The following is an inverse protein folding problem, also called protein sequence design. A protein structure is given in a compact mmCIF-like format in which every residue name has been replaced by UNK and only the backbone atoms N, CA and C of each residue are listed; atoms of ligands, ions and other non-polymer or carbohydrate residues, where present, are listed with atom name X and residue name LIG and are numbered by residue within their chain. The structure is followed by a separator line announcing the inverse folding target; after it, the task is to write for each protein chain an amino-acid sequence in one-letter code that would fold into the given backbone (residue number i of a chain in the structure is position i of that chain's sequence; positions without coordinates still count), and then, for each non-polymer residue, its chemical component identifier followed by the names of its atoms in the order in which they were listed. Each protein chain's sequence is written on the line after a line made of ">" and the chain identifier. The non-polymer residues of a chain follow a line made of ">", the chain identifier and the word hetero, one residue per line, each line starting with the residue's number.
data_IF_244018746701
#
_entry.id   IF_244018746701
#
_cell.length_a   1.000
_cell.length_b   1.000
_cell.length_c   1.000
_cell.angle_alpha   90.00
_cell.angle_beta   90.00
_cell.angle_gamma   90.00
#
_symmetry.space_group_name_H-M   'P 1'
#
loop_
_entity.id
_entity.type
_entity.pdbx_description
1 polymer ?
#
# COMPACT_ATOMS: atom_id res chain seq x y z
N UNK A 1 -16.55 12.40 -5.47
CA UNK A 1 -14.76 13.51 -5.10
C UNK A 1 -14.57 12.65 -3.81
N UNK A 2 -13.35 11.89 -3.95
CA UNK A 2 -12.40 11.35 -2.53
C UNK A 2 -12.09 13.08 -1.79
N UNK A 3 -12.69 12.31 -0.91
CA UNK A 3 -12.80 13.61 0.24
C UNK A 3 -11.64 13.57 0.97
N UNK A 4 -10.79 14.36 2.14
CA UNK A 4 -10.15 14.45 2.88
C UNK A 4 -9.59 13.32 3.43
N UNK A 5 -10.65 12.76 4.52
CA UNK A 5 -10.71 11.53 5.05
C UNK A 5 -10.66 10.73 4.45
N UNK A 6 -11.07 10.12 3.32
CA UNK A 6 -10.89 9.25 2.19
C UNK A 6 -9.03 9.03 1.62
N UNK A 7 -8.26 9.97 1.19
CA UNK A 7 -7.20 10.10 1.23
C UNK A 7 -6.45 9.82 2.69
N UNK A 8 -6.70 10.49 3.44
CA UNK A 8 -5.90 10.05 4.89
C UNK A 8 -6.22 8.38 4.87
N UNK A 9 -7.00 7.42 5.02
CA UNK A 9 -7.91 6.43 5.25
C UNK A 9 -6.13 5.72 4.09
N UNK A 10 -6.80 6.24 2.78
CA UNK A 10 -5.77 5.35 1.66
C UNK A 10 -4.22 5.23 1.99
N UNK A 11 -4.03 6.58 2.57
CA UNK A 11 -2.75 6.79 3.05
C UNK A 11 -1.93 5.43 3.81
N UNK A 12 -2.86 5.66 5.08
CA UNK A 12 -2.61 4.75 6.16
C UNK A 12 -2.61 3.46 5.82
N UNK A 13 -3.39 2.87 5.23
CA UNK A 13 -3.38 1.62 4.51
C UNK A 13 -2.27 1.49 3.93
N UNK A 14 -1.77 2.18 2.97
CA UNK A 14 -0.32 2.02 2.12
C UNK A 14 0.58 2.14 2.64
N UNK A 15 0.82 2.87 4.22
CA UNK A 15 1.87 2.94 4.67
C UNK A 15 2.30 1.64 6.00
N UNK A 16 1.02 0.83 6.05
CA UNK A 16 1.02 0.11 6.90
C UNK A 16 0.81 -0.97 6.03
N UNK A 17 0.64 -1.32 5.02
CA UNK A 17 0.65 -2.64 4.13
C UNK A 17 1.83 -2.65 3.40
N UNK A 18 2.91 -1.86 3.37
CA UNK A 18 4.17 -1.40 3.20
C UNK A 18 5.19 -1.80 4.60
N UNK A 19 4.78 -1.67 5.27
CA UNK A 19 5.39 -2.06 6.71
C UNK A 19 5.62 -3.42 6.73
N UNK A 20 4.46 -4.25 6.62
CA UNK A 20 4.31 -5.87 6.97
C UNK A 20 2.45 -5.91 6.21
N UNK A 21 2.23 -6.59 5.67
CA UNK A 21 0.69 -7.31 5.35
C UNK A 21 -0.07 -7.73 6.42
N UNK A 22 0.64 -7.74 7.66
CA UNK A 22 0.10 -8.55 8.58
C UNK A 22 -0.58 -7.47 9.65
N UNK A 23 0.13 -5.82 9.66
CA UNK A 23 -0.07 -5.31 10.13
C UNK A 23 -1.69 -4.66 10.46
N UNK A 24 -1.71 -4.50 9.30
CA UNK A 24 -3.54 -4.16 9.03
C UNK A 24 -4.56 -5.00 9.75
N UNK A 25 -4.34 -5.91 10.36
CA UNK A 25 -5.28 -6.50 11.65
C UNK A 25 -4.96 -6.58 12.60
N UNK A 26 -3.69 -5.62 13.03
CA UNK A 26 -3.18 -5.34 14.39
C UNK A 26 -3.27 -4.30 14.83
N UNK A 27 -4.23 -3.97 16.38
CA UNK A 27 -4.67 -2.85 17.03
C UNK A 27 -3.32 -1.98 17.07
N UNK A 28 -3.71 -0.98 17.13
CA UNK A 28 -2.24 -0.02 17.82
C UNK A 28 -2.85 1.28 18.12
N UNK A 29 -2.15 2.17 19.16
CA UNK A 29 -2.44 3.20 19.64
C UNK A 29 -2.82 4.66 18.71
N UNK A 30 -3.73 5.42 18.60
CA UNK A 30 -4.17 6.83 17.84
C UNK A 30 -3.37 7.35 17.84
N UNK A 31 -2.33 7.49 18.81
CA UNK A 31 -1.65 8.20 18.67
C UNK A 31 -0.48 8.09 17.77
N UNK A 32 -0.06 6.43 16.93
CA UNK A 32 0.89 6.61 16.03
C UNK A 32 0.31 6.97 14.73
N UNK A 33 -1.01 7.28 14.65
CA UNK A 33 -1.19 7.66 13.21
C UNK A 33 -1.12 9.30 12.80
N UNK A 34 -0.80 10.30 13.80
CA UNK A 34 -0.24 11.51 13.57
C UNK A 34 1.27 11.81 13.93
N UNK A 35 1.79 10.69 14.80
CA UNK A 35 2.97 10.95 15.26
C UNK A 35 4.22 10.10 14.05
N UNK A 36 3.59 9.02 13.89
CA UNK A 36 4.40 8.28 13.04
C UNK A 36 4.07 7.72 11.72
N UNK A 37 2.38 7.49 11.22
CA UNK A 37 2.05 6.96 10.43
C UNK A 37 2.23 8.01 9.31
N UNK A 38 1.08 8.47 9.59
CA UNK A 38 1.20 10.06 8.41
C UNK A 38 0.88 11.03 9.49
N UNK A 39 2.28 11.81 9.62
CA UNK A 39 2.58 12.88 9.72
C UNK A 39 2.31 14.24 9.10
N UNK A 40 1.64 15.55 9.71
CA UNK A 40 0.98 16.36 8.88
C UNK A 40 2.12 16.67 7.93
N UNK A 41 3.58 17.33 8.75
CA UNK A 41 4.53 17.96 7.55
C UNK A 41 4.95 16.80 6.36
N UNK A 42 5.03 15.72 6.56
CA UNK A 42 5.35 15.01 5.35
C UNK A 42 4.47 14.04 4.71
N UNK A 43 3.15 14.30 5.13
CA UNK A 43 1.98 13.90 4.16
C UNK A 43 0.95 14.96 3.63
N UNK A 44 1.34 16.33 3.92
CA UNK A 44 0.32 17.43 3.55
C UNK A 44 0.25 17.35 1.83
N UNK A 45 0.89 17.24 1.27
CA UNK A 45 1.13 17.22 -0.17
C UNK A 45 0.15 16.00 -0.83
N UNK A 46 0.26 15.10 -0.14
CA UNK A 46 -0.50 13.79 -0.59
C UNK A 46 -2.08 13.65 -0.22
N UNK A 47 -2.36 14.57 0.79
CA UNK A 47 -3.58 14.61 1.40
C UNK A 47 -4.21 15.21 0.77
N UNK A 48 -3.09 16.75 0.01
CA UNK A 48 -4.02 17.46 -0.70
C UNK A 48 -5.00 18.15 0.68
N UNK A 49 -4.54 18.67 1.78
CA UNK A 49 -4.93 19.28 2.88
C UNK A 49 -4.31 20.52 3.22
N UNK A 50 -5.13 21.88 3.04
CA UNK A 50 -5.10 23.28 2.75
C UNK A 50 -3.71 23.68 3.73
N UNK A 51 -4.77 23.64 5.10
CA UNK A 51 -4.19 23.83 6.12
C UNK A 51 -4.24 22.13 7.60
N UNK A 52 -3.45 22.53 8.76
CA UNK A 52 -2.94 22.07 9.61
C UNK A 52 -4.49 21.77 10.10
N UNK A 53 -5.26 22.44 10.31
CA UNK A 53 -6.77 22.61 10.98
C UNK A 53 -7.46 21.48 10.02
N UNK A 54 -7.56 21.06 8.81
CA UNK A 54 -8.01 20.33 7.97
C UNK A 54 -7.79 18.90 8.13
N UNK A 55 -6.52 18.94 8.21
CA UNK A 55 -5.49 17.88 8.59
C UNK A 55 -5.96 17.03 10.04
N UNK A 56 -6.03 17.55 11.20
CA UNK A 56 -6.97 17.58 12.20
C UNK A 56 -8.24 17.52 12.14
N UNK A 57 -8.67 18.03 11.40
CA UNK A 57 -10.33 17.45 11.30
C UNK A 57 -10.50 16.01 10.46
N UNK A 58 -9.49 15.82 9.52
CA UNK A 58 -9.72 14.48 9.03
C UNK A 58 -9.01 13.38 10.43
N UNK A 59 -8.19 13.60 10.86
CA UNK A 59 -8.13 12.47 11.74
C UNK A 59 -9.34 12.27 13.08
N UNK A 60 -9.46 13.38 13.47
CA UNK A 60 -10.88 13.70 14.31
C UNK A 60 -11.83 12.32 13.49
N UNK A 61 -12.28 12.95 12.43
CA UNK A 61 -13.31 12.28 11.82
C UNK A 61 -12.86 10.62 11.41
N UNK A 62 -11.94 10.59 11.06
CA UNK A 62 -11.10 8.98 11.10
C UNK A 62 -11.43 8.14 12.42
N UNK A 63 -11.06 8.85 13.56
CA UNK A 63 -10.77 8.00 14.80
C UNK A 63 -12.07 8.09 15.64
N UNK A 64 -13.68 9.26 14.96
CA UNK A 64 -14.77 9.20 15.44
C UNK A 64 -15.32 7.68 14.46
N UNK A 65 -14.50 7.33 13.72
CA UNK A 65 -15.23 5.94 13.18
C UNK A 65 -16.03 5.77 11.75
N UNK A 66 -15.62 7.45 11.31
CA UNK A 66 -16.66 7.63 10.70
C UNK A 66 -16.50 7.36 9.24
N UNK A 67 -17.52 6.29 7.97
CA UNK A 67 -17.59 5.59 6.97
C UNK A 67 -17.36 3.80 7.55
N UNK A 68 -17.05 3.81 8.91
CA UNK A 68 -16.91 2.35 9.69
C UNK A 68 -15.89 1.96 9.16
N UNK A 69 -14.64 3.04 8.97
CA UNK A 69 -12.90 2.56 8.45
C UNK A 69 -12.45 2.25 9.46
N UNK A 70 -12.52 2.48 10.64
CA UNK A 70 -12.05 2.27 12.14
C UNK A 70 -12.64 2.28 13.45
N UNK A 71 -12.14 1.34 14.15
CA UNK A 71 -13.10 1.52 15.37
C UNK A 71 -11.91 1.61 16.93
N UNK A 72 -12.51 2.35 17.55
CA UNK A 72 -11.41 2.99 18.90
C UNK A 72 -11.89 2.36 20.21
N UNK A 73 -10.77 1.87 20.59
CA UNK A 73 -11.02 1.73 22.30
C UNK A 73 -10.51 2.54 22.94
N UNK A 74 -10.99 2.89 24.31
CA UNK A 74 -12.78 2.61 24.38
C UNK A 74 -13.88 3.54 23.61
N UNK A 75 -14.67 2.74 23.94
CA UNK A 75 -15.95 3.45 23.01
C UNK A 75 -16.70 4.62 23.49
N UNK A 76 -16.16 5.11 24.77
CA UNK A 76 -16.57 6.26 25.27
C UNK A 76 -16.05 7.41 24.79
N UNK A 77 -14.61 6.99 23.79
CA UNK A 77 -13.83 8.01 23.28
C UNK A 77 -14.53 8.09 22.19
N UNK A 78 -14.49 6.97 21.53
CA UNK A 78 -14.91 7.23 20.25
C UNK A 78 -16.02 7.82 19.69
N UNK A 79 -17.13 7.44 20.90
CA UNK A 79 -18.49 8.43 20.60
C UNK A 79 -18.12 9.67 21.02
N UNK A 80 -17.70 10.64 22.20
CA UNK A 80 -16.89 11.71 21.91
C UNK A 80 -16.29 12.37 21.27
N UNK A 81 -15.38 11.45 20.51
CA UNK A 81 -15.00 12.17 19.19
C UNK A 81 -15.76 12.38 17.77
N UNK A 82 -16.80 11.23 17.96
CA UNK A 82 -18.22 11.52 16.81
C UNK A 82 -19.23 12.61 17.35
N UNK A 83 -19.57 12.57 18.84
CA UNK A 83 -20.16 14.49 19.02
C UNK A 83 -19.36 15.47 18.70
N UNK A 84 -17.83 15.21 18.54
CA UNK A 84 -17.24 16.65 18.54
C UNK A 84 -16.87 16.84 16.96
N UNK A 85 -16.85 16.02 16.24
CA UNK A 85 -16.76 16.20 14.78
C UNK A 85 -18.18 16.48 14.70
N UNK A 86 -19.02 16.58 14.97
CA UNK A 86 -20.91 16.89 14.61
C UNK A 86 -20.85 18.31 15.38
N UNK A 87 -20.16 18.80 15.41
CA UNK A 87 -20.42 19.83 16.59
C UNK A 87 -20.22 21.45 15.22
N UNK A 88 -21.23 22.38 15.50
CA UNK A 88 -20.64 23.47 14.29
C UNK A 88 -19.76 24.48 14.47
N UNK A 89 -18.36 23.75 15.88
CA UNK A 89 -17.42 24.49 16.09
C UNK A 89 -16.30 23.75 17.14
N UNK A 90 -15.69 22.79 15.78
CA UNK A 90 -15.20 21.56 16.75
C UNK A 90 -13.64 21.72 17.09
N UNK A 91 -13.59 21.32 18.13
CA UNK A 91 -12.32 21.26 18.97
C UNK A 91 -11.30 20.01 17.84
N UNK A 92 -11.06 20.53 16.55
CA UNK A 92 -10.09 19.55 15.66
C UNK A 92 -8.95 19.07 16.74
N UNK A 93 -8.48 19.23 17.73
CA UNK A 93 -7.21 18.65 18.28
C UNK A 93 -7.74 17.54 19.75
N UNK A 94 -8.71 17.77 19.69
CA UNK A 94 -9.60 16.74 21.15
C UNK A 94 -8.93 15.30 21.09
N UNK A 95 -8.48 15.10 19.82
CA UNK A 95 -8.22 13.51 20.08
C UNK A 95 -6.84 13.10 20.57
N UNK A 96 -5.86 14.24 20.68
CA UNK A 96 -4.71 14.43 21.53
C UNK A 96 -4.88 14.12 22.93
N UNK A 97 -6.18 14.17 23.38
CA UNK A 97 -6.12 14.02 24.99
C UNK A 97 -6.23 12.60 25.47
N UNK A 98 -6.27 11.48 24.05
CA UNK A 98 -6.29 10.33 24.06
C UNK A 98 -5.44 9.15 23.29
N UNK A 99 -4.06 9.78 23.60
CA UNK A 99 -2.65 9.28 22.79
C UNK A 99 -3.30 7.34 22.77
N UNK A 100 -3.61 6.80 24.19
CA UNK A 100 -3.13 5.15 24.00
C UNK A 100 -4.50 4.84 23.65
N UNK A 101 -5.66 5.49 23.85
CA UNK A 101 -6.74 5.00 22.57
C UNK A 101 -6.81 4.20 21.53
N UNK A 102 -6.93 2.53 21.15
CA UNK A 102 -6.25 1.37 20.61
C UNK A 102 -7.62 1.72 19.75
N UNK A 103 -6.92 1.79 18.64
CA UNK A 103 -7.24 1.95 16.82
C UNK A 103 -7.32 0.42 16.07
N UNK A 104 -8.69 -0.09 15.73
CA UNK A 104 -8.67 -1.13 15.08
C UNK A 104 -9.39 -0.32 13.67
N UNK A 105 -8.59 -1.11 12.60
CA UNK A 105 -9.09 -1.09 11.26
C UNK A 105 -9.94 -1.99 10.80
N UNK A 106 -10.76 -1.56 10.43
CA UNK A 106 -11.97 -2.60 9.18
C UNK A 106 -11.42 -3.20 8.09
N UNK A 107 -10.93 -4.21 8.08
CA UNK A 107 -10.23 -5.00 7.12
C UNK A 107 -10.67 -4.80 5.51
N UNK A 108 -12.02 -4.77 5.47
CA UNK A 108 -12.82 -4.64 4.04
C UNK A 108 -12.78 -3.36 3.67
N UNK A 109 -12.50 -2.73 4.26
CA UNK A 109 -12.61 -1.52 3.91
C UNK A 109 -10.79 -1.08 3.41
N UNK A 110 -9.80 -1.72 4.43
CA UNK A 110 -8.77 -1.17 3.88
C UNK A 110 -8.19 -2.51 2.59
N UNK A 111 -8.94 -3.68 2.54
CA UNK A 111 -8.78 -4.37 1.04
C UNK A 111 -9.33 -3.61 -0.04
N UNK A 112 -10.45 -2.36 -0.03
CA UNK A 112 -10.77 -1.50 -0.80
C UNK A 112 -9.74 -0.72 -1.73
N UNK A 113 -9.09 -0.15 -0.23
CA UNK A 113 -8.76 1.04 -0.67
C UNK A 113 -7.20 0.56 -1.61
N UNK A 114 -6.49 -0.89 -1.05
CA UNK A 114 -5.81 -1.39 -1.92
C UNK A 114 -6.18 -1.64 -3.22
N UNK A 115 -7.49 -2.43 -3.55
CA UNK A 115 -7.52 -2.68 -4.80
C UNK A 115 -8.08 -1.58 -5.60
N UNK A 116 -8.20 -0.19 -4.88
CA UNK A 116 -8.85 0.72 -5.42
C UNK A 116 -7.51 1.56 -6.52
N UNK A 117 -6.29 1.12 -5.82
CA UNK A 117 -4.89 1.88 -6.62
C UNK A 117 -4.13 0.62 -7.46
N UNK A 118 -5.18 -0.77 -7.46
CA UNK A 118 -5.03 -1.71 -8.55
C UNK A 118 -5.96 -1.41 -9.63
N UNK A 119 -6.00 -0.52 -10.52
CA UNK A 119 -7.06 -0.93 -11.35
C UNK A 119 -6.59 -1.93 -12.30
N UNK A 120 -7.75 -3.00 -12.41
CA UNK A 120 -8.11 -4.43 -12.59
C UNK A 120 -7.18 -4.48 -14.21
N UNK A 121 -5.79 -4.98 -14.16
CA UNK A 121 -5.26 -5.53 -15.72
C UNK A 121 -5.89 -6.71 -15.99
N UNK A 122 -6.65 -7.08 -16.87
CA UNK A 122 -7.55 -8.41 -17.17
C UNK A 122 -5.80 -8.94 -17.71
N UNK A 123 -5.67 -10.14 -17.44
CA UNK A 123 -4.56 -11.14 -17.99
C UNK A 123 -4.37 -10.97 -19.25
N UNK A 124 -3.14 -11.11 -19.58
CA UNK A 124 -3.25 -10.48 -21.13
C UNK A 124 -3.54 -11.74 -22.06
N UNK A 125 -4.01 -11.81 -22.85
CA UNK A 125 -4.96 -12.83 -23.47
C UNK A 125 -3.97 -14.14 -23.99
N UNK A 126 -3.90 -15.08 -24.23
CA UNK A 126 -2.89 -16.07 -24.24
C UNK A 126 -2.26 -15.95 -25.89
N UNK A 127 -1.19 -15.61 -26.10
CA UNK A 127 -0.83 -15.64 -27.71
C UNK A 127 -1.30 -16.30 -28.31
N UNK A 128 -2.15 -15.96 -29.33
CA UNK A 128 -2.88 -16.32 -30.76
C UNK A 128 -2.13 -17.59 -31.27
N UNK A 129 -1.91 -18.52 -31.29
CA UNK A 129 -1.19 -19.66 -31.83
C UNK A 129 -0.98 -19.32 -33.11
N UNK A 130 0.00 -19.38 -34.21
CA UNK A 130 -0.52 -19.09 -35.76
C UNK A 130 -1.06 -20.07 -36.30
N UNK A 131 -2.31 -20.10 -37.21
CA UNK A 131 -2.39 -20.67 -37.89
C UNK A 131 -2.45 -21.71 -38.12
N UNK A 132 -2.26 -23.06 -38.20
CA UNK A 132 -1.92 -24.05 -39.25
C UNK A 132 -1.87 -23.88 -40.36
N UNK A 133 -1.06 -23.85 -41.11
CA UNK A 133 -0.77 -23.67 -42.75
C UNK A 133 -1.18 -25.41 -43.13
N UNK A 134 -1.77 -25.31 -43.58
CA UNK A 134 -3.22 -26.35 -44.41
C UNK A 134 -1.58 -27.38 -44.76
N UNK A 135 -1.19 -28.29 -44.68
CA UNK A 135 -0.63 -29.45 -45.43
C UNK A 135 -1.22 -29.81 -46.67
N UNK A 136 -0.97 -29.91 -47.52
CA UNK A 136 -1.26 -30.52 -48.92
C UNK A 136 0.17 -31.45 -49.08
N UNK A 137 -0.44 -32.59 -49.64
CA UNK A 137 0.04 -33.37 -49.19
C UNK A 137 1.35 -33.70 -50.60
N UNK A 138 2.18 -34.09 -49.79
CA UNK A 138 3.60 -35.40 -50.49
C UNK A 138 3.91 -35.04 -52.02
N UNK A 139 5.59 -35.10 -51.67
CA UNK A 139 6.03 -36.11 -52.26
C UNK A 139 7.70 -36.33 -52.10
N UNK A 140 7.77 -37.72 -52.14
CA UNK A 140 9.04 -38.36 -51.71
C UNK A 140 10.70 -37.52 -52.41
N UNK A 141 11.36 -37.80 -51.47
CA UNK A 141 12.61 -38.90 -51.42
C UNK A 141 13.41 -39.22 -50.23
N UNK A 142 14.04 -40.03 -49.94
CA UNK A 142 14.98 -40.22 -49.07
C UNK A 142 16.38 -39.77 -48.50
N UNK A 143 17.02 -39.19 -47.82
CA UNK A 143 18.15 -40.21 -47.22
C UNK A 143 18.54 -39.86 -45.80
N UNK A 144 19.50 -40.43 -44.79
CA UNK A 144 21.02 -39.68 -44.13
C UNK A 144 20.83 -39.21 -43.56
N UNK A 145 21.13 -38.92 -41.79
CA UNK A 145 21.99 -39.97 -41.43
C UNK A 145 22.09 -39.20 -39.74
N UNK A 146 22.27 -40.18 -38.91
CA UNK A 146 22.81 -40.07 -37.66
C UNK A 146 22.62 -39.21 -36.42
N UNK A 147 22.52 -40.17 -35.41
CA UNK A 147 23.32 -39.16 -33.43
C UNK A 147 24.37 -38.70 -33.35
N UNK A 148 24.75 -38.56 -32.24
CA UNK A 148 23.87 -37.46 -30.97
C UNK A 148 25.52 -36.58 -30.33
N UNK A 149 24.95 -36.21 -29.25
CA UNK A 149 24.92 -34.90 -28.72
C UNK A 149 26.69 -34.23 -27.85
N UNK A 150 26.23 -33.42 -27.64
CA UNK A 150 27.65 -32.93 -26.27
C UNK A 150 27.45 -31.59 -25.97
N UNK A 151 27.09 -30.84 -24.87
CA UNK A 151 28.42 -29.83 -24.16
C UNK A 151 28.35 -28.62 -24.22
N UNK A 152 27.75 -27.79 -23.59
CA UNK A 152 28.06 -26.38 -23.39
C UNK A 152 27.85 -25.66 -22.26
N UNK A 153 28.37 -25.98 -21.15
CA UNK A 153 28.35 -25.62 -19.23
C UNK A 153 28.91 -23.94 -19.86
N UNK A 154 28.25 -22.91 -19.55
CA UNK A 154 28.59 -21.67 -19.39
C UNK A 154 27.99 -21.27 -17.53
N UNK A 155 28.88 -21.74 -16.85
CA UNK A 155 28.74 -21.41 -15.37
C UNK A 155 29.45 -20.21 -15.26
N UNK A 156 28.79 -18.87 -15.54
CA UNK A 156 29.09 -17.30 -14.98
C UNK A 156 28.82 -17.28 -13.54
N UNK A 157 29.98 -17.57 -12.85
CA UNK A 157 30.34 -16.97 -11.67
C UNK A 157 30.31 -15.76 -11.23
N UNK A 158 30.20 -15.17 -10.42
CA UNK A 158 30.10 -13.55 -9.70
C UNK A 158 30.10 -12.08 -10.68
N UNK A 159 29.35 -11.80 -10.52
CA UNK A 159 29.55 -10.16 -9.58
C UNK A 159 28.08 -10.45 -8.20
N UNK A 160 28.80 -10.48 -7.45
CA UNK A 160 28.27 -9.61 -6.29
C UNK A 160 28.55 -8.07 -6.28
N UNK A 161 27.46 -7.36 -6.65
CA UNK A 161 26.80 -5.71 -6.49
C UNK A 161 26.92 -5.43 -5.25
N UNK A 162 28.21 -4.71 -4.88
CA UNK A 162 27.95 -4.15 -3.68
C UNK A 162 26.74 -3.00 -3.46
N UNK A 163 25.58 -3.31 -3.26
CA UNK A 163 24.32 -2.27 -2.84
C UNK A 163 24.81 -1.58 -2.42
N UNK A 164 25.48 -0.19 -2.54
CA UNK A 164 25.21 0.88 -1.47
C UNK A 164 24.68 0.99 -0.32
N UNK A 165 25.15 0.69 0.91
CA UNK A 165 24.33 0.55 2.37
C UNK A 165 23.09 2.15 2.22
N UNK A 166 22.40 2.10 1.89
CA UNK A 166 21.35 3.19 1.81
C UNK A 166 21.04 3.65 3.88
N UNK A 167 21.25 4.57 3.94
CA UNK A 167 20.84 5.31 5.00
C UNK A 167 19.11 5.47 5.39
N UNK A 168 18.60 4.27 6.44
CA UNK A 168 16.78 4.38 6.62
C UNK A 168 15.95 5.26 6.90
N UNK A 169 16.65 6.52 7.42
CA UNK A 169 16.39 8.12 7.84
C UNK A 169 16.56 9.13 6.57
N UNK A 170 17.40 9.26 5.89
CA UNK A 170 17.81 10.24 4.80
C UNK A 170 17.83 9.89 3.98
N UNK A 171 18.33 8.40 3.42
CA UNK A 171 17.91 7.91 1.56
C UNK A 171 19.96 8.32 1.09
N UNK A 172 20.43 9.11 1.88
CA UNK A 172 21.78 9.02 1.06
C UNK A 172 22.54 8.26 1.44
N UNK A 173 23.73 7.56 0.17
CA UNK A 173 24.50 6.57 0.19
C UNK A 173 25.92 7.05 1.06
N UNK A 174 25.97 5.98 2.13
CA UNK A 174 27.17 6.27 3.27
C UNK A 174 28.57 5.66 2.58
N UNK A 175 29.32 6.67 3.17
CA UNK A 175 30.75 6.36 2.74
C UNK A 175 31.53 5.19 2.69
N UNK A 176 31.82 4.44 2.12
CA UNK A 176 32.32 2.96 2.46
C UNK A 176 33.67 2.88 3.59
N UNK A 177 34.07 2.41 4.33
CA UNK A 177 35.29 2.71 4.94
C UNK A 177 36.58 1.99 4.57
#
# INVERSE_FOLDING_TARGET
>A
MTDDLDRLFERLVSVLADDAPGRLAVPFPAAEVYERLVPYRSNRSILKVATHQDYEMAVLRLLAGERGYTSLEPTEVQDALRREAGEANPDTALFRQFPDAILSLNRLAAERSLRGDRAYAPPPPPPLAPPPESAEAADREQDQLEKPPLAGAAFELAEQSETPRQCPYCGETLPGS
#
